data_IF_560922962608
#
_entry.id   IF_560922962608
#
_cell.length_a   1.000
_cell.length_b   1.000
_cell.length_c   1.000
_cell.angle_alpha   90.00
_cell.angle_beta   90.00
_cell.angle_gamma   90.00
#
_symmetry.space_group_name_H-M   'P 1'
#
loop_
_entity.id
_entity.type
_entity.pdbx_description
1 polymer ?
#
# COMPACT_ATOMS: atom_id res chain seq x y z
N UNK A 1 -3.94 13.93 2.94
CA UNK A 1 -3.00 13.16 3.61
C UNK A 1 -2.31 12.33 2.44
N UNK A 2 -1.43 12.10 2.38
CA UNK A 2 -0.59 11.38 1.34
C UNK A 2 -0.90 9.35 1.41
N UNK A 3 -1.66 9.15 0.55
CA UNK A 3 -1.52 7.65 0.67
C UNK A 3 -0.71 6.66 -0.50
N UNK A 4 -0.16 5.66 -0.06
CA UNK A 4 1.08 5.23 -0.42
C UNK A 4 0.35 3.33 -0.15
N UNK A 5 0.53 3.14 -1.75
CA UNK A 5 0.13 1.35 -2.14
C UNK A 5 1.49 0.70 -1.63
N UNK A 6 2.17 -0.26 -1.06
CA UNK A 6 3.06 -1.16 -1.02
C UNK A 6 2.68 -2.50 -1.78
N UNK A 7 3.35 -2.95 -2.39
CA UNK A 7 3.22 -4.04 -3.47
C UNK A 7 4.26 -4.73 -3.61
N UNK A 8 4.46 -5.38 -3.27
CA UNK A 8 5.70 -6.79 -2.78
C UNK A 8 5.39 -8.12 -2.56
N UNK A 9 5.89 -9.04 -2.94
CA UNK A 9 5.55 -10.56 -2.59
C UNK A 9 5.72 -11.52 -1.33
N UNK A 10 6.77 -10.61 -0.72
CA UNK A 10 7.66 -10.90 0.31
C UNK A 10 6.78 -10.14 1.90
N UNK A 11 5.66 -10.31 2.26
CA UNK A 11 4.93 -9.76 3.23
C UNK A 11 5.80 -9.26 4.40
N UNK A 12 7.12 -9.78 4.60
CA UNK A 12 7.85 -9.07 5.81
C UNK A 12 8.47 -7.83 5.31
N UNK A 13 8.68 -7.74 4.23
CA UNK A 13 9.27 -6.26 3.45
C UNK A 13 7.96 -5.02 3.72
N UNK A 14 6.72 -5.78 3.51
CA UNK A 14 5.59 -4.66 2.99
C UNK A 14 5.68 -4.36 4.69
N UNK A 15 5.70 -5.29 5.25
CA UNK A 15 5.09 -4.74 6.68
C UNK A 15 6.46 -3.75 7.37
N UNK A 16 7.66 -4.26 6.96
CA UNK A 16 8.85 -3.04 7.60
C UNK A 16 8.71 -1.58 6.91
N UNK A 17 8.05 -2.01 5.64
CA UNK A 17 8.07 -0.52 4.96
C UNK A 17 6.62 0.30 5.19
N UNK A 18 5.80 -0.44 5.76
CA UNK A 18 4.09 -0.03 6.69
C UNK A 18 4.76 0.76 7.56
N UNK A 19 5.37 0.30 8.45
CA UNK A 19 5.70 0.70 9.73
C UNK A 19 6.83 1.72 9.86
N UNK A 20 7.71 1.89 8.42
CA UNK A 20 8.61 2.75 8.38
C UNK A 20 7.81 4.14 8.19
N UNK A 21 6.72 3.91 7.17
CA UNK A 21 6.13 5.05 6.08
C UNK A 21 5.02 5.84 7.33
N UNK A 22 4.62 4.75 7.88
CA UNK A 22 3.66 5.27 8.77
C UNK A 22 4.07 6.56 10.08
N UNK A 23 5.75 5.76 10.53
CA UNK A 23 5.90 6.97 11.44
C UNK A 23 5.99 8.05 10.63
N UNK A 24 6.31 8.76 9.37
CA UNK A 24 6.15 9.94 8.50
C UNK A 24 4.68 10.48 8.63
N UNK A 25 3.71 9.99 9.04
CA UNK A 25 2.61 10.64 8.66
C UNK A 25 1.95 10.04 7.48
N UNK A 26 2.39 8.88 6.86
CA UNK A 26 1.68 8.45 5.45
C UNK A 26 0.58 7.41 6.08
N UNK A 27 -0.76 7.66 5.13
CA UNK A 27 -2.07 6.71 4.89
C UNK A 27 -0.92 5.48 4.08
N UNK A 28 -1.18 4.50 5.04
CA UNK A 28 -0.59 2.91 4.10
C UNK A 28 -0.89 1.84 4.06
N UNK A 29 -1.16 1.22 3.09
CA UNK A 29 -1.75 -0.28 2.36
C UNK A 29 -0.56 -1.03 2.12
N UNK A 30 -0.81 -1.88 2.12
CA UNK A 30 -0.05 -3.29 1.61
C UNK A 30 -0.92 -4.33 0.55
N UNK A 31 -0.10 -4.61 -0.10
CA UNK A 31 -0.74 -5.60 -1.08
C UNK A 31 0.82 -7.06 -1.63
N UNK A 32 0.26 -8.03 -1.23
CA UNK A 32 1.23 -9.24 -1.82
C UNK A 32 1.32 -10.27 -3.28
N UNK A 33 0.68 -9.57 -4.25
CA UNK A 33 0.57 -10.32 -5.15
C UNK A 33 -0.34 -8.93 -6.42
N UNK A 34 -0.55 -9.21 -7.72
CA UNK A 34 -0.91 -8.32 -8.12
C UNK A 34 -2.83 -7.88 -8.08
N UNK A 35 -3.13 -9.30 -7.44
CA UNK A 35 -4.83 -8.87 -7.62
C UNK A 35 -5.00 -8.07 -6.30
N UNK A 36 -4.52 -8.49 -5.17
CA UNK A 36 -4.49 -6.98 -4.15
C UNK A 36 -4.27 -5.84 -4.46
N UNK A 37 -3.23 -5.77 -5.11
CA UNK A 37 -3.02 -4.00 -5.31
C UNK A 37 -3.61 -3.82 -6.49
N UNK A 38 -4.34 -4.61 -7.10
CA UNK A 38 -5.49 -4.19 -8.36
C UNK A 38 -6.85 -3.88 -7.76
N UNK A 39 -7.13 -4.49 -6.63
CA UNK A 39 -8.75 -3.79 -5.65
C UNK A 39 -8.60 -2.47 -5.49
N UNK A 40 -6.98 -2.21 -4.55
CA UNK A 40 -6.76 -0.96 -4.09
C UNK A 40 -6.77 -0.18 -5.21
N UNK A 41 -6.20 -0.19 -6.44
CA UNK A 41 -6.25 0.51 -7.43
C UNK A 41 -7.55 1.04 -8.19
N UNK A 42 -7.86 0.03 -8.12
CA UNK A 42 -9.42 0.21 -9.39
C UNK A 42 -10.57 0.26 -7.91
N UNK A 43 -10.73 -0.17 -7.27
CA UNK A 43 -12.11 -0.22 -6.49
C UNK A 43 -11.80 0.86 -5.14
N UNK A 44 -10.73 1.34 -4.72
CA UNK A 44 -10.91 2.34 -3.49
C UNK A 44 -9.91 3.35 -4.24
N UNK A 45 -10.19 3.61 -5.71
CA UNK A 45 -9.89 4.92 -6.37
C UNK A 45 -8.53 5.51 -5.67
N UNK A 46 -7.56 4.96 -5.60
CA UNK A 46 -5.99 5.70 -5.68
C UNK A 46 -5.81 6.54 -7.09
N UNK A 47 -6.50 6.39 -8.48
CA UNK A 47 -6.65 7.03 -9.58
C UNK A 47 -7.49 7.98 -9.63
N UNK A 48 -8.43 8.55 -8.88
CA UNK A 48 -9.49 9.37 -8.99
C UNK A 48 -9.48 10.33 -8.40
N UNK A 49 -8.42 10.80 -7.62
CA UNK A 49 -8.60 12.38 -7.20
C UNK A 49 -7.24 13.21 -7.22
#
# INVERSE_FOLDING_TARGET
MIKILIVDDEKGLCDILKDFFKIYGFDVLIATDGQGAGHYFLDEGLLLR
#
